data_IF_491975528399
#
_entry.id   IF_491975528399
#
_cell.length_a   1.000
_cell.length_b   1.000
_cell.length_c   1.000
_cell.angle_alpha   90.00
_cell.angle_beta   90.00
_cell.angle_gamma   90.00
#
_symmetry.space_group_name_H-M   'P 1'
#
loop_
_entity.id
_entity.type
_entity.pdbx_description
1 polymer ?
#
# COMPACT_ATOMS: atom_id res chain seq x y z
N UNK A 1 -55.96 -1.05 -27.68
CA UNK A 1 -56.44 -1.07 -26.47
C UNK A 1 -54.24 -1.74 -25.65
N UNK A 2 -53.48 -0.99 -24.69
CA UNK A 2 -54.39 0.20 -23.81
C UNK A 2 -52.26 1.11 -23.75
N UNK A 3 -52.51 1.67 -23.03
CA UNK A 3 -51.02 3.09 -22.79
C UNK A 3 -49.79 2.44 -22.07
N UNK A 4 -48.72 3.10 -22.15
CA UNK A 4 -47.34 2.81 -21.37
C UNK A 4 -47.54 3.41 -20.07
N UNK A 5 -46.80 2.98 -19.04
CA UNK A 5 -46.86 3.80 -17.41
C UNK A 5 -45.24 3.01 -16.62
N UNK A 6 -45.04 3.94 -17.00
CA UNK A 6 -44.32 5.58 -16.43
C UNK A 6 -43.74 4.74 -14.55
N UNK A 7 -42.65 4.74 -14.40
CA UNK A 7 -41.82 4.75 -13.33
C UNK A 7 -40.91 5.48 -13.34
N UNK A 8 -41.16 6.64 -12.93
CA UNK A 8 -40.08 7.56 -11.99
C UNK A 8 -39.66 7.19 -10.28
N UNK A 9 -38.41 7.19 -10.06
CA UNK A 9 -38.32 7.56 -8.44
C UNK A 9 -37.32 7.65 -8.28
N UNK A 10 -36.31 8.81 -8.31
CA UNK A 10 -35.59 9.51 -7.62
C UNK A 10 -35.11 9.09 -6.56
N UNK A 11 -33.40 9.16 -6.42
CA UNK A 11 -33.16 10.39 -5.33
C UNK A 11 -31.67 10.66 -5.79
N UNK A 12 -31.16 11.93 -6.10
CA UNK A 12 -30.38 12.92 -6.16
C UNK A 12 -29.62 12.85 -4.74
N UNK A 13 -28.31 12.42 -4.31
CA UNK A 13 -28.07 13.01 -2.96
C UNK A 13 -27.38 14.73 -3.39
N UNK A 14 -28.33 15.17 -3.42
CA UNK A 14 -27.49 16.39 -3.03
C UNK A 14 -27.13 17.22 -1.81
N UNK A 15 -25.95 17.33 -1.63
CA UNK A 15 -25.32 18.09 -0.70
C UNK A 15 -25.80 19.21 0.08
N UNK A 16 -26.69 19.85 0.63
CA UNK A 16 -27.31 20.88 0.69
C UNK A 16 -26.31 20.89 2.23
N UNK A 17 -25.13 22.18 2.15
CA UNK A 17 -25.20 22.83 3.81
C UNK A 17 -23.95 24.12 3.44
N UNK A 18 -24.95 25.06 3.82
CA UNK A 18 -24.57 27.00 4.06
C UNK A 18 -23.62 27.02 3.77
N UNK A 19 -22.94 27.47 2.28
CA UNK A 19 -22.15 28.49 2.13
C UNK A 19 -22.34 29.89 3.60
N UNK A 20 -22.53 29.65 5.13
CA UNK A 20 -21.69 30.25 5.71
C UNK A 20 -20.55 31.22 6.10
N UNK A 21 -19.85 32.07 6.17
CA UNK A 21 -18.40 32.53 6.47
C UNK A 21 -17.70 31.21 7.73
N UNK A 22 -17.13 30.38 7.26
CA UNK A 22 -16.89 29.70 8.36
C UNK A 22 -15.42 30.15 8.24
N UNK A 23 -15.47 30.69 9.26
CA UNK A 23 -14.02 30.71 9.96
C UNK A 23 -13.14 29.82 9.85
N UNK A 24 -11.85 29.55 9.13
CA UNK A 24 -11.25 28.65 8.83
C UNK A 24 -11.04 27.97 9.82
N UNK A 25 -11.29 26.57 10.00
CA UNK A 25 -11.17 25.80 11.24
C UNK A 25 -9.71 25.31 11.30
N UNK A 26 -9.42 25.90 10.20
CA UNK A 26 -7.65 25.25 10.20
C UNK A 26 -6.85 26.46 10.57
N UNK A 27 -5.68 26.68 11.38
CA UNK A 27 -5.08 27.81 11.73
C UNK A 27 -4.47 28.23 10.13
N UNK A 28 -4.37 29.34 9.54
CA UNK A 28 -3.23 30.08 8.77
C UNK A 28 -1.72 29.70 9.22
N UNK A 29 -1.25 29.12 9.94
CA UNK A 29 -0.27 28.16 10.00
C UNK A 29 -0.14 27.01 9.51
N UNK A 30 -1.02 26.61 10.28
CA UNK A 30 -0.98 24.88 9.61
C UNK A 30 -1.25 25.14 7.82
N UNK A 31 -2.46 25.69 7.35
CA UNK A 31 -2.17 25.82 5.96
C UNK A 31 -1.21 26.36 5.50
N UNK A 32 -0.31 27.37 5.62
CA UNK A 32 1.13 27.97 5.45
C UNK A 32 2.01 26.66 5.56
N UNK A 33 2.29 26.11 6.23
CA UNK A 33 3.02 24.99 6.57
C UNK A 33 2.65 23.94 5.56
N UNK A 34 1.55 23.41 4.65
CA UNK A 34 0.71 22.56 3.87
C UNK A 34 1.74 22.81 2.76
N UNK A 35 0.97 24.25 2.54
CA UNK A 35 1.64 24.87 0.99
C UNK A 35 3.02 25.18 0.37
N UNK A 36 4.13 24.57 1.44
CA UNK A 36 5.60 24.60 1.50
C UNK A 36 5.70 23.39 1.26
N UNK A 37 5.19 22.34 1.64
CA UNK A 37 5.54 21.00 1.35
C UNK A 37 5.19 20.00 0.08
N UNK A 38 6.07 19.37 -0.32
CA UNK A 38 6.24 18.75 -1.76
C UNK A 38 4.97 17.57 -1.37
N UNK A 39 4.01 17.57 -2.85
CA UNK A 39 3.09 16.28 -3.47
C UNK A 39 2.86 15.57 -2.20
N UNK A 40 3.53 14.49 -2.28
CA UNK A 40 3.26 13.41 -1.53
C UNK A 40 3.24 13.82 0.29
N UNK A 41 4.06 14.62 0.70
CA UNK A 41 4.35 15.06 1.90
C UNK A 41 3.25 15.92 2.59
N UNK A 42 2.80 16.44 1.39
CA UNK A 42 1.12 17.16 1.33
C UNK A 42 0.44 16.63 1.73
N UNK A 43 0.33 15.59 1.15
CA UNK A 43 -0.84 14.31 1.11
C UNK A 43 -0.79 13.81 2.53
N UNK A 44 0.41 12.97 2.83
CA UNK A 44 0.74 12.46 4.13
C UNK A 44 0.10 13.74 5.39
N UNK A 45 0.13 14.99 5.58
CA UNK A 45 -0.13 16.09 6.54
C UNK A 45 -1.41 15.92 6.62
N UNK A 46 -2.22 16.18 4.69
CA UNK A 46 -3.34 16.19 5.29
C UNK A 46 -4.19 15.25 5.71
N UNK A 47 -3.81 14.19 5.23
CA UNK A 47 -4.60 12.80 6.24
C UNK A 47 -4.18 12.58 7.52
N UNK A 48 -2.89 13.19 7.99
CA UNK A 48 -2.92 13.19 9.80
C UNK A 48 -3.49 14.14 10.44
N UNK A 49 -3.40 15.64 9.44
CA UNK A 49 -4.78 16.58 9.70
C UNK A 49 -5.83 16.33 9.86
N UNK A 50 -6.62 15.49 8.98
CA UNK A 50 -7.76 15.04 8.83
C UNK A 50 -8.17 13.79 9.93
N UNK A 51 -7.36 13.49 10.71
CA UNK A 51 -7.35 12.16 11.76
C UNK A 51 -7.82 13.22 13.29
N UNK A 52 -6.98 14.50 13.40
CA UNK A 52 -6.37 14.83 14.46
C UNK A 52 -7.59 16.29 14.79
N UNK A 53 -8.61 16.62 13.41
CA UNK A 53 -9.46 17.72 13.32
C UNK A 53 -10.76 17.04 13.14
N UNK A 54 -10.54 15.70 12.98
CA UNK A 54 -11.88 15.34 12.55
C UNK A 54 -12.87 16.12 10.95
N UNK A 55 -11.87 16.12 10.10
CA UNK A 55 -12.14 16.97 8.83
C UNK A 55 -11.74 16.03 7.52
N UNK A 56 -12.46 16.02 6.91
CA UNK A 56 -12.16 15.34 5.47
C UNK A 56 -11.42 15.89 4.72
N UNK A 57 -10.64 15.04 4.57
CA UNK A 57 -9.78 15.74 3.74
C UNK A 57 -9.76 16.54 2.23
N UNK A 58 -10.83 15.98 1.56
CA UNK A 58 -11.17 16.60 0.46
C UNK A 58 -11.79 17.98 0.51
N UNK A 59 -12.13 18.78 1.76
CA UNK A 59 -12.36 19.89 2.42
C UNK A 59 -10.81 20.43 3.40
N UNK A 60 -9.83 19.72 3.37
CA UNK A 60 -8.78 20.79 3.38
C UNK A 60 -7.98 20.99 2.67
N UNK A 61 -7.85 20.15 1.43
CA UNK A 61 -7.60 20.27 -0.09
C UNK A 61 -8.35 21.67 -0.77
N UNK A 62 -9.20 21.44 -0.41
CA UNK A 62 -10.18 22.70 -0.93
C UNK A 62 -9.51 24.04 -0.27
N UNK A 63 -9.49 24.24 1.37
CA UNK A 63 -8.74 25.33 1.83
C UNK A 63 -7.66 25.62 1.51
N UNK A 64 -6.57 24.83 1.47
CA UNK A 64 -4.91 25.26 0.77
C UNK A 64 -5.26 25.89 -1.05
N UNK A 65 -6.24 24.75 -1.74
CA UNK A 65 -6.35 25.43 -2.98
C UNK A 65 -6.73 27.19 -3.05
N UNK A 66 -7.66 27.35 -2.38
CA UNK A 66 -8.11 28.74 -1.97
C UNK A 66 -7.27 29.53 -1.68
N UNK A 67 -6.36 29.36 -0.57
CA UNK A 67 -5.06 29.98 0.05
C UNK A 67 -4.02 30.21 -1.24
N UNK A 68 -3.77 29.15 -2.06
CA UNK A 68 -2.77 29.20 -3.21
C UNK A 68 -3.24 29.76 -4.00
N UNK A 69 -4.39 30.17 -4.44
CA UNK A 69 -5.24 31.00 -5.37
C UNK A 69 -4.52 32.38 -4.72
N UNK A 70 -4.91 32.65 -3.62
CA UNK A 70 -4.77 34.26 -2.60
C UNK A 70 -3.27 34.31 -2.50
N UNK A 71 -2.51 33.59 -2.54
CA UNK A 71 -1.13 34.00 -2.89
C UNK A 71 -0.53 34.38 -3.58
N UNK A 72 -1.31 33.81 -4.71
CA UNK A 72 -0.87 34.30 -6.22
C UNK A 72 -0.51 35.83 -6.60
N UNK A 73 -1.02 36.70 -6.30
CA UNK A 73 -1.05 37.61 -6.58
C UNK A 73 0.36 38.38 -6.15
N UNK A 74 0.94 37.94 -5.16
CA UNK A 74 2.27 38.74 -4.77
C UNK A 74 3.76 38.03 -5.74
N UNK A 75 4.26 38.39 -6.68
CA UNK A 75 5.26 37.85 -7.38
C UNK A 75 6.40 37.85 -6.84
N UNK A 76 6.98 36.35 -6.40
CA UNK A 76 8.37 35.84 -7.04
C UNK A 76 8.62 35.73 -8.14
N UNK A 77 8.67 36.51 -9.05
CA UNK A 77 9.16 35.66 -10.54
C UNK A 77 10.51 34.58 -10.36
N UNK A 78 9.76 33.34 -10.21
CA UNK A 78 10.62 32.39 -10.39
C UNK A 78 11.03 32.29 -12.46
N UNK A 79 12.51 32.52 -12.40
CA UNK A 79 12.36 32.17 -14.09
C UNK A 79 11.35 31.18 -14.45
N UNK A 80 11.12 31.78 -16.02
CA UNK A 80 9.77 31.16 -16.59
C UNK A 80 10.82 30.17 -18.09
N UNK A 81 11.57 28.97 -17.17
CA UNK A 81 12.09 28.38 -17.72
C UNK A 81 10.87 27.83 -18.97
N UNK A 82 11.06 28.22 -20.23
CA UNK A 82 10.33 27.67 -21.12
C UNK A 82 9.64 26.30 -21.03
N UNK A 83 8.46 25.62 -20.91
CA UNK A 83 7.96 24.28 -20.35
C UNK A 83 7.98 23.56 -22.38
N UNK A 84 9.32 22.61 -21.84
CA UNK A 84 9.50 21.98 -23.13
C UNK A 84 8.59 21.06 -23.66
N UNK A 85 7.81 21.50 -24.72
CA UNK A 85 6.68 20.64 -25.51
C UNK A 85 7.57 19.38 -25.05
N UNK A 86 6.75 18.31 -24.58
CA UNK A 86 7.21 16.95 -24.49
C UNK A 86 6.64 16.31 -26.11
N UNK A 87 7.31 16.63 -26.71
CA UNK A 87 7.70 15.66 -28.34
C UNK A 87 7.92 14.12 -27.40
N UNK A 88 7.11 13.84 -27.57
CA UNK A 88 7.55 12.03 -26.74
C UNK A 88 8.71 12.10 -27.97
N UNK A 89 10.10 11.92 -27.44
CA UNK A 89 11.18 11.18 -28.20
C UNK A 89 11.31 10.20 -27.72
N UNK A 90 9.87 9.31 -27.33
CA UNK A 90 10.31 7.38 -27.34
C UNK A 90 10.51 7.27 -28.85
N UNK A 91 11.52 7.27 -29.45
CA UNK A 91 12.14 6.72 -30.84
C UNK A 91 13.08 5.16 -29.43
N UNK A 92 11.70 4.14 -29.42
CA UNK A 92 12.10 3.17 -28.60
C UNK A 92 12.63 2.37 -29.86
N UNK A 93 14.16 2.83 -30.41
CA UNK A 93 14.92 1.75 -31.58
C UNK A 93 15.14 1.06 -30.85
N UNK A 94 14.55 -0.25 -30.75
CA UNK A 94 15.35 -1.54 -29.66
C UNK A 94 16.91 -1.40 -30.17
N UNK A 95 17.76 -1.05 -29.56
CA UNK A 95 19.50 -1.08 -29.35
C UNK A 95 19.45 -2.17 -28.23
N UNK A 96 19.75 -2.88 -28.32
CA UNK A 96 19.90 -4.68 -27.51
C UNK A 96 21.60 -4.09 -27.39
N UNK A 97 21.77 -3.43 -26.11
CA UNK A 97 23.04 -3.43 -25.53
C UNK A 97 22.83 -2.89 -24.21
N UNK A 98 23.16 -3.40 -23.21
CA UNK A 98 23.57 -3.26 -21.84
C UNK A 98 22.92 -2.18 -21.25
N UNK A 99 22.65 -2.85 -19.21
CA UNK A 99 22.49 -2.32 -18.14
C UNK A 99 22.90 -1.22 -18.12
N UNK A 100 22.09 0.22 -18.21
CA UNK A 100 22.95 1.49 -17.89
C UNK A 100 21.94 1.66 -16.28
N UNK A 101 22.09 1.71 -15.08
CA UNK A 101 21.80 2.00 -13.63
C UNK A 101 20.60 3.10 -13.91
N UNK A 102 19.43 2.82 -13.16
CA UNK A 102 18.53 3.65 -12.49
C UNK A 102 17.17 3.04 -12.57
N UNK A 103 17.00 1.51 -12.97
CA UNK A 103 15.86 0.69 -12.45
C UNK A 103 16.28 0.00 -11.25
N UNK A 104 15.06 -0.59 -10.53
CA UNK A 104 15.47 -1.56 -9.46
C UNK A 104 16.39 -2.80 -10.01
N UNK A 105 17.35 -3.42 -9.32
CA UNK A 105 17.89 -4.35 -9.44
C UNK A 105 16.63 -5.65 -9.27
N UNK A 106 16.47 -5.91 -10.60
CA UNK A 106 15.55 -6.98 -10.52
C UNK A 106 16.95 -8.52 -9.98
N UNK A 107 16.33 -8.83 -9.04
CA UNK A 107 17.22 -10.14 -8.48
C UNK A 107 16.80 -11.10 -9.82
N UNK A 108 17.28 -12.23 -10.78
CA UNK A 108 16.72 -13.03 -11.11
C UNK A 108 16.34 -14.31 -9.99
N UNK A 109 16.91 -14.76 -9.31
CA UNK A 109 16.30 -15.58 -8.49
C UNK A 109 15.41 -15.57 -6.85
N UNK A 110 14.25 -14.74 -7.39
CA UNK A 110 13.08 -14.14 -6.64
C UNK A 110 12.61 -15.77 -5.32
N UNK A 111 13.00 -16.92 -6.28
CA UNK A 111 12.88 -17.93 -5.26
C UNK A 111 13.16 -18.50 -3.84
N UNK A 112 14.41 -17.70 -3.88
CA UNK A 112 15.46 -17.82 -2.54
C UNK A 112 14.57 -16.42 -1.49
N UNK A 113 14.14 -15.91 -1.51
CA UNK A 113 13.82 -14.68 -0.91
C UNK A 113 12.46 -15.11 -0.46
N UNK A 114 11.56 -16.42 -0.77
CA UNK A 114 10.30 -16.95 -0.32
C UNK A 114 10.55 -17.55 0.59
N UNK A 115 9.38 -17.29 1.63
CA UNK A 115 9.35 -18.10 3.41
C UNK A 115 9.29 -19.39 2.57
N UNK A 116 9.91 -20.31 3.30
CA UNK A 116 9.69 -21.45 3.38
C UNK A 116 8.28 -22.21 3.83
N UNK A 117 7.44 -21.71 3.58
CA UNK A 117 5.65 -22.10 4.27
C UNK A 117 5.36 -22.64 2.84
N UNK A 118 4.37 -23.41 2.87
CA UNK A 118 3.85 -23.97 1.18
C UNK A 118 2.43 -23.89 1.58
N UNK A 119 1.94 -23.14 0.55
CA UNK A 119 0.18 -22.34 0.71
C UNK A 119 -0.21 -23.64 0.14
N UNK A 120 -0.12 -24.50 -0.26
CA UNK A 120 -1.15 -25.12 -0.78
C UNK A 120 -1.98 -25.82 0.37
N UNK A 121 -3.24 -26.41 0.17
CA UNK A 121 -4.29 -27.34 0.87
C UNK A 121 -3.78 -27.90 1.25
N UNK A 122 -2.68 -29.23 0.74
CA UNK A 122 -1.91 -30.55 0.98
C UNK A 122 -0.88 -29.89 2.32
N UNK A 123 -0.19 -28.86 1.94
CA UNK A 123 0.69 -27.96 3.51
C UNK A 123 -0.16 -27.74 4.58
N UNK A 124 -1.42 -27.06 3.92
CA UNK A 124 -2.26 -26.75 5.30
C UNK A 124 -2.21 -28.04 6.21
N UNK A 125 -3.12 -29.29 5.68
CA UNK A 125 -3.18 -30.33 5.99
C UNK A 125 -2.61 -30.92 7.27
N UNK A 126 -1.05 -30.70 6.07
CA UNK A 126 0.10 -31.39 6.98
C UNK A 126 0.49 -30.60 8.12
N UNK A 127 0.57 -29.42 8.25
CA UNK A 127 0.45 -28.41 9.20
C UNK A 127 -0.53 -28.23 10.37
N UNK A 128 -1.72 -29.24 10.53
CA UNK A 128 -2.87 -29.23 11.04
C UNK A 128 -2.54 -30.58 12.01
N UNK A 129 -1.87 -31.39 11.35
CA UNK A 129 -1.54 -32.95 11.93
C UNK A 129 -0.20 -32.43 12.91
N UNK A 130 0.38 -31.36 12.83
CA UNK A 130 1.43 -31.36 13.59
C UNK A 130 0.81 -30.81 15.57
N UNK A 131 0.84 -31.35 16.19
CA UNK A 131 0.34 -31.03 17.77
C UNK A 131 1.31 -30.94 18.63
N UNK A 132 2.55 -31.63 18.17
CA UNK A 132 3.61 -31.67 19.09
C UNK A 132 4.52 -31.20 18.78
N UNK A 133 5.84 -30.22 19.55
CA UNK A 133 7.03 -30.01 19.07
C UNK A 133 8.33 -30.64 19.45
N UNK A 134 8.76 -31.49 19.45
CA UNK A 134 10.01 -32.04 19.60
C UNK A 134 11.39 -31.48 19.19
N UNK A 135 12.73 -31.72 19.94
CA UNK A 135 14.13 -31.64 19.23
C UNK A 135 14.69 -32.76 18.52
N UNK A 136 15.02 -32.66 17.64
CA UNK A 136 16.03 -33.71 17.30
C UNK A 136 17.18 -34.14 17.68
N UNK A 137 17.58 -35.33 18.38
CA UNK A 137 18.70 -35.80 19.09
C UNK A 137 20.03 -35.65 18.03
N UNK A 138 19.92 -35.44 16.85
CA UNK A 138 21.53 -35.37 15.99
C UNK A 138 21.83 -34.09 15.96
N UNK A 139 20.95 -33.39 15.52
CA UNK A 139 21.06 -32.21 14.86
C UNK A 139 20.25 -30.96 15.71
N UNK A 140 19.70 -30.70 16.89
CA UNK A 140 18.98 -30.18 17.90
C UNK A 140 18.14 -29.26 16.88
N UNK A 141 17.74 -29.61 15.78
CA UNK A 141 16.57 -29.06 14.88
C UNK A 141 15.00 -29.26 15.67
N UNK A 142 14.44 -28.40 15.68
CA UNK A 142 13.02 -28.30 16.01
C UNK A 142 11.87 -28.94 15.21
N UNK A 143 11.55 -30.26 15.65
CA UNK A 143 10.84 -31.12 14.78
C UNK A 143 8.95 -30.97 15.13
N UNK A 144 8.45 -30.74 14.53
CA UNK A 144 6.57 -30.96 14.67
C UNK A 144 6.68 -32.40 14.36
N UNK A 145 5.49 -32.85 15.03
CA UNK A 145 5.24 -34.42 15.34
C UNK A 145 3.44 -34.70 15.22
N UNK A 146 2.90 -35.84 15.22
CA UNK A 146 1.93 -35.84 15.53
C UNK A 146 2.02 -36.44 16.85
N UNK A 147 1.56 -36.46 18.36
CA UNK A 147 0.86 -37.20 19.20
C UNK A 147 0.05 -38.92 19.31
N UNK A 148 0.35 -39.39 18.46
CA UNK A 148 0.29 -40.56 18.10
C UNK A 148 1.62 -41.47 18.12
N UNK A 149 2.32 -42.40 19.01
CA UNK A 149 3.05 -42.99 19.48
C UNK A 149 2.61 -44.43 18.74
N UNK A 150 3.36 -45.27 18.75
CA UNK A 150 4.88 -45.46 18.31
C UNK A 150 5.17 -44.63 16.75
N UNK A 151 5.89 -43.77 16.57
CA UNK A 151 6.25 -43.52 15.08
C UNK A 151 7.51 -43.49 14.82
N UNK A 152 7.64 -43.50 13.59
CA UNK A 152 8.95 -43.31 12.87
C UNK A 152 9.21 -41.89 12.21
N UNK A 153 9.86 -40.93 12.51
CA UNK A 153 10.00 -39.59 12.46
C UNK A 153 11.88 -39.42 11.24
N UNK A 154 11.68 -39.18 10.26
CA UNK A 154 12.89 -38.58 9.51
C UNK A 154 13.43 -37.36 9.49
N UNK A 155 14.09 -36.98 10.15
CA UNK A 155 14.17 -35.09 10.35
C UNK A 155 14.84 -34.51 9.10
N UNK A 156 13.78 -33.78 8.49
CA UNK A 156 14.43 -32.88 7.09
C UNK A 156 15.26 -32.11 7.33
N UNK A 157 16.37 -31.82 8.37
CA UNK A 157 17.15 -31.22 8.46
C UNK A 157 18.75 -32.02 8.45
N UNK A 158 19.08 -33.00 8.95
CA UNK A 158 19.92 -34.17 8.63
C UNK A 158 19.69 -35.49 8.26
N UNK A 159 18.48 -35.94 7.84
CA UNK A 159 18.02 -37.07 7.68
C UNK A 159 18.26 -38.36 8.63
N UNK A 160 18.04 -37.95 9.87
CA UNK A 160 18.18 -39.21 10.89
C UNK A 160 16.52 -39.65 11.14
N UNK A 161 16.39 -40.60 11.13
CA UNK A 161 15.64 -41.55 11.48
C UNK A 161 15.74 -41.83 13.38
N UNK A 162 14.54 -41.21 13.71
CA UNK A 162 14.26 -41.60 15.21
C UNK A 162 13.06 -42.38 15.04
N UNK A 163 12.83 -43.19 15.69
CA UNK A 163 11.55 -44.06 16.51
C UNK A 163 11.69 -43.37 18.27
N UNK A 164 10.32 -42.46 18.15
CA UNK A 164 9.66 -42.03 19.12
C UNK A 164 8.46 -42.51 19.98
N UNK A 165 8.92 -44.04 20.98
CA UNK A 165 8.04 -44.35 22.26
C UNK A 165 7.69 -43.65 23.30
N UNK A 166 6.74 -44.12 23.81
CA UNK A 166 6.55 -42.95 25.13
C UNK A 166 7.20 -42.53 26.30
#
# INVERSE_FOLDING_TARGET
MTRPLSGRLDRGVKPRSNRGFQMSRLTAMQLQQLIGLPEYEQNLAIDRLSRELGIPSDEIRTEIELLDEGISSKQISSPSIPVPQKKSRFNFRRKETESLDGGPNFIDDSSKFRFGYDPSHDGKKRQEQVNQAIVCPNCSSPLGIPDIRPIKVICPSCGAENTYEN
#
